data_IF_877686616495
#
_entry.id   IF_877686616495
#
_cell.length_a   1.000
_cell.length_b   1.000
_cell.length_c   1.000
_cell.angle_alpha   90.00
_cell.angle_beta   90.00
_cell.angle_gamma   90.00
#
_symmetry.space_group_name_H-M   'P 1'
#
loop_
_entity.id
_entity.type
_entity.pdbx_description
1 polymer ?
#
# COMPACT_ATOMS: atom_id res chain seq x y z
N UNK A 1 -40.92 33.86 19.97
CA UNK A 1 -40.94 33.30 19.04
C UNK A 1 -41.12 32.28 18.32
N UNK A 2 -41.71 31.84 16.85
CA UNK A 2 -42.43 30.57 16.83
C UNK A 2 -41.75 29.69 16.11
N UNK A 3 -41.48 28.60 16.30
CA UNK A 3 -41.06 26.89 15.38
C UNK A 3 -41.91 27.33 14.35
N UNK A 4 -41.39 27.77 12.81
CA UNK A 4 -42.48 27.86 11.79
C UNK A 4 -42.45 27.95 10.84
N UNK A 5 -41.16 27.83 9.93
CA UNK A 5 -41.28 27.99 8.33
C UNK A 5 -40.14 26.83 7.71
N UNK A 6 -40.71 25.29 7.75
CA UNK A 6 -40.19 24.66 6.86
C UNK A 6 -40.01 25.22 4.87
N UNK A 7 -39.21 25.77 4.81
CA UNK A 7 -39.22 25.98 3.52
C UNK A 7 -39.69 24.41 2.40
N UNK A 8 -41.34 24.53 1.75
CA UNK A 8 -41.69 23.05 1.06
C UNK A 8 -40.34 23.33 -0.02
N UNK A 9 -39.86 22.29 -0.44
CA UNK A 9 -39.07 22.12 -1.32
C UNK A 9 -39.73 22.79 -2.82
N UNK A 10 -39.37 22.77 -4.00
CA UNK A 10 -39.97 22.91 -5.42
C UNK A 10 -40.86 21.98 -6.11
N UNK A 11 -41.78 21.86 -6.36
CA UNK A 11 -42.48 20.84 -6.73
C UNK A 11 -41.62 20.12 -7.36
N UNK A 12 -41.08 20.62 -8.67
CA UNK A 12 -40.16 20.05 -9.67
C UNK A 12 -38.77 18.95 -8.45
N UNK A 13 -38.51 19.52 -7.60
CA UNK A 13 -37.23 18.78 -6.80
C UNK A 13 -38.38 17.67 -6.24
N UNK A 14 -39.28 17.55 -5.40
CA UNK A 14 -40.34 16.95 -4.57
C UNK A 14 -40.48 15.59 -6.25
N UNK A 15 -40.71 16.10 -7.31
CA UNK A 15 -41.39 14.90 -8.26
C UNK A 15 -39.81 14.40 -8.69
N UNK A 16 -38.72 15.43 -8.55
CA UNK A 16 -37.59 14.51 -9.12
C UNK A 16 -36.68 13.48 -8.11
N UNK A 17 -36.71 13.74 -6.46
CA UNK A 17 -36.83 12.83 -5.60
C UNK A 17 -37.63 11.87 -6.18
N UNK A 18 -39.09 11.74 -6.10
CA UNK A 18 -40.19 10.89 -5.94
C UNK A 18 -39.42 9.91 -7.26
N UNK A 19 -39.42 10.24 -8.52
CA UNK A 19 -39.01 9.27 -9.89
C UNK A 19 -37.95 8.99 -9.54
N UNK A 20 -36.63 9.13 -9.04
CA UNK A 20 -35.29 8.41 -8.71
C UNK A 20 -35.54 7.44 -7.71
N UNK A 21 -36.08 7.81 -6.71
CA UNK A 21 -35.93 6.93 -5.34
C UNK A 21 -37.02 5.82 -4.83
N UNK A 22 -37.89 6.16 -6.22
CA UNK A 22 -39.16 5.56 -5.52
C UNK A 22 -39.10 4.34 -7.35
N UNK A 23 -38.17 4.52 -8.06
CA UNK A 23 -38.01 3.57 -8.66
C UNK A 23 -37.45 2.29 -8.16
N UNK A 24 -37.87 0.72 -8.36
CA UNK A 24 -37.94 -0.26 -7.91
C UNK A 24 -36.33 -1.14 -7.97
N UNK A 25 -35.78 -0.11 -8.84
CA UNK A 25 -34.15 -0.74 -9.42
C UNK A 25 -33.18 0.32 -8.81
N UNK A 26 -33.69 1.46 -8.23
CA UNK A 26 -33.42 2.21 -6.45
C UNK A 26 -33.31 1.79 -5.74
N UNK A 27 -34.37 1.35 -5.47
CA UNK A 27 -34.43 0.41 -4.17
C UNK A 27 -33.62 -0.70 -4.09
N UNK A 28 -33.20 -1.54 -5.04
CA UNK A 28 -32.13 -2.72 -5.08
C UNK A 28 -31.18 -2.16 -4.98
N UNK A 29 -30.93 -1.11 -5.86
CA UNK A 29 -29.14 -0.83 -5.74
C UNK A 29 -29.18 -0.09 -4.41
N UNK A 30 -29.63 0.76 -3.39
CA UNK A 30 -29.67 1.17 -1.99
C UNK A 30 -29.37 -0.17 -1.55
N UNK A 31 -30.25 -1.21 -0.96
CA UNK A 31 -29.93 -2.26 -0.59
C UNK A 31 -29.12 -3.27 -1.04
N UNK A 32 -28.69 -3.68 -2.62
CA UNK A 32 -27.61 -3.77 -2.35
C UNK A 32 -25.94 -3.13 -1.64
N UNK A 33 -25.95 -1.98 -2.55
CA UNK A 33 -24.99 -0.74 -1.29
C UNK A 33 -25.03 -1.12 -0.38
N UNK A 34 -25.98 -0.66 0.64
CA UNK A 34 -26.40 -1.07 2.27
C UNK A 34 -25.57 -2.46 2.51
N UNK A 35 -25.42 -3.51 2.12
CA UNK A 35 -25.37 -5.01 2.26
C UNK A 35 -23.59 -5.22 1.67
N UNK A 36 -23.25 -4.18 0.82
CA UNK A 36 -21.76 -4.31 0.29
C UNK A 36 -20.76 -3.48 1.03
N UNK A 37 -21.51 -2.33 1.87
CA UNK A 37 -21.03 -1.71 3.03
C UNK A 37 -20.80 -2.80 4.01
N UNK A 38 -21.92 -2.90 4.44
CA UNK A 38 -22.12 -4.05 5.92
C UNK A 38 -20.80 -5.22 6.02
N UNK A 39 -20.67 -5.77 4.72
CA UNK A 39 -19.93 -6.95 4.52
C UNK A 39 -18.39 -6.59 4.52
N UNK A 40 -18.26 -5.11 3.85
CA UNK A 40 -16.90 -5.02 3.35
C UNK A 40 -16.04 -3.99 3.70
N UNK A 41 -17.04 -2.63 4.04
CA UNK A 41 -16.29 -1.98 4.56
C UNK A 41 -16.56 -1.45 6.15
N UNK A 42 -17.65 -2.42 6.31
CA UNK A 42 -17.97 -2.33 7.80
C UNK A 42 -16.75 -3.33 8.93
N UNK A 43 -15.76 -3.59 8.35
CA UNK A 43 -14.68 -3.91 9.10
C UNK A 43 -14.09 -2.80 9.65
N UNK A 44 -13.30 -2.02 8.56
CA UNK A 44 -12.72 -0.81 8.21
C UNK A 44 -13.04 -0.04 9.60
N UNK A 45 -14.37 0.34 9.43
CA UNK A 45 -14.94 1.05 10.59
C UNK A 45 -14.87 0.85 12.27
N UNK A 46 -15.42 -0.62 12.38
CA UNK A 46 -14.97 -1.14 13.45
C UNK A 46 -13.42 -0.57 14.37
N UNK A 47 -12.44 -1.19 13.29
CA UNK A 47 -11.71 -1.53 13.59
C UNK A 47 -10.56 0.60 14.44
N UNK A 48 -11.40 1.20 13.25
CA UNK A 48 -11.22 2.65 13.88
C UNK A 48 -11.98 3.57 14.44
N UNK A 49 -12.94 2.84 14.80
CA UNK A 49 -14.08 3.86 15.62
C UNK A 49 -14.68 3.06 16.68
N UNK A 50 -14.15 2.57 17.43
CA UNK A 50 -14.36 1.73 18.79
C UNK A 50 -15.10 2.48 19.73
N UNK A 51 -14.60 4.04 19.76
CA UNK A 51 -15.16 4.73 21.17
C UNK A 51 -16.62 5.77 20.83
N UNK A 52 -16.84 5.63 19.16
CA UNK A 52 -17.44 7.15 19.09
C UNK A 52 -18.47 5.94 17.79
N UNK A 53 -19.91 5.63 18.56
CA UNK A 53 -20.78 5.22 17.73
C UNK A 53 -21.41 6.45 16.48
N UNK A 54 -21.88 7.54 16.97
CA UNK A 54 -22.09 8.43 15.70
C UNK A 54 -21.28 8.25 14.67
N UNK A 55 -20.13 8.59 15.24
CA UNK A 55 -19.03 8.61 13.86
C UNK A 55 -19.16 7.41 12.96
N UNK A 56 -19.31 6.03 13.61
CA UNK A 56 -19.46 4.65 13.04
C UNK A 56 -20.49 4.68 12.17
N UNK A 57 -21.81 5.45 12.89
CA UNK A 57 -23.17 5.44 11.39
C UNK A 57 -22.85 6.54 10.64
N UNK A 58 -21.96 7.67 10.99
CA UNK A 58 -22.14 8.50 9.95
C UNK A 58 -20.89 8.17 8.54
N UNK A 59 -19.58 7.17 9.27
CA UNK A 59 -19.22 6.39 8.30
C UNK A 59 -19.43 5.42 7.20
N UNK A 60 -20.51 4.77 7.79
CA UNK A 60 -21.60 3.96 7.00
C UNK A 60 -22.04 4.18 6.32
N UNK A 61 -23.16 5.36 6.75
CA UNK A 61 -24.31 6.09 5.75
C UNK A 61 -23.30 6.72 4.73
N UNK A 62 -22.09 7.48 4.82
CA UNK A 62 -21.56 7.91 4.16
C UNK A 62 -21.02 6.77 2.85
N UNK A 63 -20.27 5.71 3.59
CA UNK A 63 -19.93 4.68 2.49
C UNK A 63 -21.08 4.20 1.91
N UNK A 64 -22.46 4.04 2.60
CA UNK A 64 -23.41 3.24 1.68
C UNK A 64 -23.69 4.04 0.03
N UNK A 65 -23.36 5.66 0.47
CA UNK A 65 -24.06 6.49 -0.53
C UNK A 65 -22.63 6.18 -1.51
N UNK A 66 -21.54 6.42 -1.01
CA UNK A 66 -20.19 6.02 -1.88
C UNK A 66 -20.32 4.67 -2.83
N UNK A 67 -21.12 3.88 -2.31
CA UNK A 67 -21.16 2.47 -2.91
C UNK A 67 -22.58 2.55 -3.64
N UNK A 68 -23.48 3.94 -3.25
CA UNK A 68 -24.66 3.80 -4.25
C UNK A 68 -24.55 4.36 -5.76
N UNK A 69 -23.56 5.65 -5.66
CA UNK A 69 -23.43 6.30 -6.57
C UNK A 69 -22.33 5.67 -7.70
N UNK A 70 -21.61 4.89 -7.26
CA UNK A 70 -20.88 4.06 -8.06
C UNK A 70 -22.02 2.53 -8.76
N UNK A 71 -22.58 2.24 -8.35
CA UNK A 71 -23.38 1.00 -8.87
C UNK A 71 -24.77 1.91 -9.05
N UNK A 72 -24.94 3.20 -8.92
CA UNK A 72 -26.14 3.74 -10.15
C UNK A 72 -25.23 3.77 -11.60
N UNK A 73 -23.97 4.67 -11.41
CA UNK A 73 -23.56 5.04 -12.61
C UNK A 73 -23.35 3.67 -13.44
N UNK A 74 -22.58 2.34 -12.73
CA UNK A 74 -22.46 0.90 -13.14
C UNK A 74 -23.94 0.96 -13.94
N UNK A 75 -24.82 0.59 -13.05
CA UNK A 75 -26.41 0.52 -13.71
C UNK A 75 -26.61 0.79 -15.04
N UNK A 76 -26.23 2.02 -15.48
CA UNK A 76 -26.20 2.36 -16.57
C UNK A 76 -25.80 1.54 -18.20
N UNK A 77 -25.34 0.51 -17.98
CA UNK A 77 -24.84 -0.37 -18.72
C UNK A 77 -25.08 -1.98 -18.25
N UNK A 78 -25.82 -2.62 -18.24
CA UNK A 78 -26.48 -3.92 -17.86
C UNK A 78 -24.97 -5.06 -18.13
N UNK A 79 -24.49 -4.65 -19.17
CA UNK A 79 -23.07 -5.80 -19.18
C UNK A 79 -22.02 -5.56 -18.12
N UNK A 80 -21.64 -3.73 -18.40
CA UNK A 80 -20.77 -3.38 -17.05
C UNK A 80 -21.13 -3.37 -16.27
N UNK A 81 -22.58 -3.53 -15.68
CA UNK A 81 -22.49 -3.67 -14.14
C UNK A 81 -22.75 -5.33 -13.88
N UNK A 82 -23.13 -6.42 -14.46
CA UNK A 82 -22.71 -7.75 -14.37
C UNK A 82 -21.57 -8.17 -14.65
N UNK A 83 -20.27 -7.87 -15.59
CA UNK A 83 -19.40 -7.90 -15.27
C UNK A 83 -18.79 -7.23 -14.06
N UNK A 84 -18.50 -6.10 -14.02
CA UNK A 84 -17.15 -5.73 -13.06
C UNK A 84 -17.68 -5.05 -11.93
N UNK A 85 -19.23 -5.41 -10.82
CA UNK A 85 -19.84 -5.12 -9.57
C UNK A 85 -19.22 -6.40 -9.09
N UNK A 86 -19.42 -8.01 -9.99
CA UNK A 86 -18.69 -9.12 -8.89
C UNK A 86 -17.56 -8.62 -8.23
N UNK A 87 -16.52 -8.60 -9.71
CA UNK A 87 -15.16 -7.87 -9.60
C UNK A 87 -14.80 -7.40 -8.61
N UNK A 88 -15.43 -5.52 -8.59
CA UNK A 88 -15.42 -5.08 -7.26
C UNK A 88 -15.66 -5.57 -6.13
N UNK A 89 -16.82 -6.64 -5.97
CA UNK A 89 -16.76 -6.98 -4.49
C UNK A 89 -15.87 -8.41 -4.47
N UNK A 90 -15.22 -8.83 -5.22
CA UNK A 90 -14.49 -9.97 -4.62
C UNK A 90 -13.10 -9.00 -4.45
N UNK A 91 -12.58 -8.36 -5.14
CA UNK A 91 -11.03 -7.57 -5.15
C UNK A 91 -11.40 -6.58 -3.46
N UNK A 92 -12.62 -6.18 -3.52
CA UNK A 92 -13.10 -5.37 -1.91
C UNK A 92 -13.16 -6.95 -0.59
N UNK A 93 -13.40 -8.38 -1.11
CA UNK A 93 -13.58 -8.79 -0.49
C UNK A 93 -11.97 -9.42 0.26
N UNK A 94 -11.28 -9.50 -0.83
CA UNK A 94 -9.85 -9.82 -0.55
C UNK A 94 -9.04 -8.37 0.62
N UNK A 95 -9.18 -7.15 -0.18
CA UNK A 95 -9.06 -6.52 1.17
C UNK A 95 -9.69 -6.62 2.59
N UNK A 96 -10.96 -6.66 2.39
CA UNK A 96 -11.42 -6.93 4.35
C UNK A 96 -11.08 -7.82 4.56
N UNK A 97 -10.76 -8.83 4.25
CA UNK A 97 -10.36 -10.39 4.79
C UNK A 97 -9.05 -10.10 5.12
N UNK A 98 -8.49 -9.25 4.50
CA UNK A 98 -7.14 -9.44 4.90
C UNK A 98 -7.02 -7.82 6.14
N UNK A 99 -7.59 -7.27 6.02
CA UNK A 99 -8.05 -5.90 6.98
C UNK A 99 -8.47 -6.86 8.42
N UNK A 100 -9.67 -7.85 8.23
CA UNK A 100 -10.33 -8.80 9.61
C UNK A 100 -8.91 -9.47 10.05
N UNK A 101 -8.00 -10.20 9.38
CA UNK A 101 -7.07 -10.76 9.86
C UNK A 101 -5.74 -10.49 10.37
N UNK A 102 -5.04 -9.33 10.01
CA UNK A 102 -4.22 -8.89 10.02
C UNK A 102 -4.00 -7.27 10.43
N UNK A 103 -5.06 -6.82 10.53
CA UNK A 103 -5.30 -5.61 11.37
C UNK A 103 -4.84 -4.51 9.85
N UNK A 104 -4.27 -4.49 8.82
CA UNK A 104 -3.35 -3.85 8.00
C UNK A 104 -4.34 -2.94 7.06
N UNK A 105 -4.36 -1.54 6.72
CA UNK A 105 -5.24 -0.63 6.32
C UNK A 105 -4.83 -0.62 4.62
N UNK A 106 -5.70 -0.27 3.71
CA UNK A 106 -5.57 -0.03 2.00
C UNK A 106 -4.67 1.08 2.40
N UNK A 107 -3.56 1.04 1.53
CA UNK A 107 -2.62 1.77 0.95
C UNK A 107 -1.96 2.12 -0.51
N UNK A 108 -0.72 3.30 -0.69
CA UNK A 108 -0.29 2.84 -1.91
C UNK A 108 0.97 1.64 -1.86
N UNK A 109 1.05 1.44 -0.52
CA UNK A 109 2.39 0.18 -0.52
C UNK A 109 1.33 -0.97 -0.56
N UNK A 110 0.00 -1.04 -0.39
CA UNK A 110 -0.37 -2.06 0.05
C UNK A 110 -0.82 -2.31 -1.58
N UNK A 111 -0.81 -1.56 -2.40
CA UNK A 111 -1.03 -1.52 -3.89
C UNK A 111 -0.16 -2.18 -4.62
N UNK A 112 1.51 -1.20 -3.91
CA UNK A 112 2.55 -1.79 -4.84
C UNK A 112 3.13 -3.30 -4.12
N UNK A 113 2.83 -3.51 -3.34
CA UNK A 113 2.96 -4.79 -2.84
C UNK A 113 2.43 -5.96 -3.77
N UNK A 114 0.90 -6.08 -4.26
CA UNK A 114 0.60 -6.79 -5.04
C UNK A 114 0.73 -6.60 -6.69
N UNK A 115 1.66 -5.72 -6.81
CA UNK A 115 2.33 -5.28 -8.48
C UNK A 115 3.25 -5.77 -8.15
N UNK A 116 4.68 -5.78 -7.17
CA UNK A 116 5.98 -6.28 -6.66
C UNK A 116 6.12 -7.71 -6.83
N UNK A 117 5.10 -8.15 -6.09
CA UNK A 117 5.02 -9.52 -5.16
C UNK A 117 4.95 -10.71 -6.47
N UNK A 118 6.05 -12.10 -6.25
CA UNK A 118 6.10 -12.72 -7.00
C UNK A 118 4.85 -14.36 -6.83
N UNK A 119 5.18 -15.47 -7.56
CA UNK A 119 3.61 -16.31 -7.30
C UNK A 119 4.16 -16.70 -6.37
N UNK A 120 5.52 -17.33 -5.79
CA UNK A 120 6.01 -18.30 -4.39
C UNK A 120 5.50 -17.24 -3.55
N UNK A 121 5.84 -15.83 -2.91
CA UNK A 121 5.05 -15.08 -2.54
C UNK A 121 3.28 -15.28 -2.01
N UNK A 122 2.82 -15.13 -3.34
CA UNK A 122 0.96 -15.61 -3.65
C UNK A 122 0.65 -16.05 -2.81
N UNK A 123 1.64 -17.46 -3.24
CA UNK A 123 1.13 -19.01 -2.63
C UNK A 123 1.30 -18.81 -1.21
N UNK A 124 2.27 -18.38 -0.96
CA UNK A 124 2.78 -18.45 0.81
C UNK A 124 1.47 -17.60 1.52
N UNK A 125 0.74 -16.75 0.70
CA UNK A 125 -0.84 -16.09 1.33
C UNK A 125 -1.69 -16.38 1.14
N UNK A 126 -2.03 -17.17 0.07
CA UNK A 126 -3.40 -17.58 -0.48
C UNK A 126 -3.35 -18.93 1.18
N UNK A 127 -4.96 -19.00 1.52
CA UNK A 127 -5.45 -19.52 2.30
C UNK A 127 -6.64 -19.94 2.06
N UNK A 128 -6.93 -21.16 2.40
CA UNK A 128 -8.78 -22.48 1.75
C UNK A 128 -9.67 -21.47 2.20
N UNK A 129 -9.19 -20.49 3.66
CA UNK A 129 -10.43 -19.31 4.08
C UNK A 129 -10.82 -18.27 3.20
N UNK A 130 -9.70 -17.97 3.12
CA UNK A 130 -9.70 -16.47 1.77
C UNK A 130 -9.92 -16.98 0.12
N UNK A 131 -9.65 -17.91 -0.09
CA UNK A 131 -10.44 -18.54 -1.37
C UNK A 131 -12.15 -18.78 -1.19
N UNK A 132 -12.45 -19.14 -0.29
CA UNK A 132 -13.60 -19.38 0.24
C UNK A 132 -14.84 -17.82 0.35
N UNK A 133 -13.63 -17.33 0.83
CA UNK A 133 -14.41 -15.87 1.66
C UNK A 133 -14.27 -15.12 -0.19
N UNK A 134 -13.71 -15.19 -0.98
CA UNK A 134 -14.01 -14.01 -2.36
C UNK A 134 -14.63 -14.96 -3.23
N UNK A 135 -14.64 -16.55 -3.20
CA UNK A 135 -15.49 -17.34 -3.96
C UNK A 135 -17.03 -16.68 -3.55
N UNK A 136 -17.03 -17.12 -2.24
CA UNK A 136 -18.80 -16.77 -2.18
C UNK A 136 -18.98 -14.76 -2.27
N UNK A 137 -18.23 -14.33 -1.99
CA UNK A 137 -18.39 -12.56 -2.42
C UNK A 137 -18.77 -12.88 -3.63
N UNK A 138 -17.87 -13.47 -4.76
CA UNK A 138 -18.16 -13.43 -6.10
C UNK A 138 -19.39 -13.65 -6.33
N UNK A 139 -19.38 -15.32 -6.06
CA UNK A 139 -21.09 -15.63 -5.93
C UNK A 139 -22.06 -14.82 -5.91
N UNK A 140 -22.20 -14.18 -4.44
CA UNK A 140 -23.52 -13.68 -4.07
C UNK A 140 -23.34 -12.34 -4.97
N UNK A 141 -22.12 -11.45 -5.62
CA UNK A 141 -22.59 -10.54 -6.17
C UNK A 141 -22.86 -10.68 -7.47
N UNK A 142 -22.33 -12.19 -8.26
CA UNK A 142 -22.79 -12.14 -9.28
C UNK A 142 -24.39 -12.76 -9.38
N UNK A 143 -25.05 -13.66 -8.60
CA UNK A 143 -25.74 -13.60 -8.38
C UNK A 143 -27.40 -12.45 -7.88
N UNK A 144 -26.83 -11.75 -7.35
CA UNK A 144 -27.41 -9.73 -6.92
C UNK A 144 -27.09 -9.56 -8.28
N UNK A 145 -26.18 -9.24 -8.90
CA UNK A 145 -26.39 -8.26 -10.67
C UNK A 145 -26.95 -9.07 -11.57
N UNK A 146 -27.18 -10.51 -11.61
CA UNK A 146 -27.68 -11.77 -12.51
C UNK A 146 -29.18 -10.53 -12.03
N UNK A 147 -30.17 -11.06 -10.88
CA UNK A 147 -31.07 -10.66 -10.56
C UNK A 147 -31.95 -9.43 -10.37
N UNK A 148 -30.72 -8.85 -10.52
CA UNK A 148 -30.96 -6.63 -11.21
C UNK A 148 -31.26 -6.96 -12.60
N UNK A 149 -30.81 -7.27 -13.38
CA UNK A 149 -30.47 -7.54 -15.12
C UNK A 149 -32.11 -8.10 -15.46
N UNK A 150 -32.32 -9.30 -14.44
CA UNK A 150 -33.21 -10.25 -14.78
C UNK A 150 -34.71 -9.73 -14.17
N UNK A 151 -34.40 -9.11 -12.68
CA UNK A 151 -35.93 -9.05 -12.62
C UNK A 151 -35.74 -7.62 -12.42
N UNK A 152 -35.16 -6.12 -12.59
CA UNK A 152 -35.23 -5.14 -12.93
C UNK A 152 -35.08 -4.24 -13.66
N UNK A 153 -35.74 -3.91 -14.97
CA UNK A 153 -34.97 -2.99 -15.54
C UNK A 153 -33.90 -1.87 -15.84
N UNK A 154 -33.09 -2.33 -15.91
CA UNK A 154 -32.08 -0.65 -15.78
C UNK A 154 -32.55 0.41 -15.52
N UNK A 155 -31.88 1.38 -15.15
CA UNK A 155 -32.55 3.17 -14.95
C UNK A 155 -32.15 3.48 -16.16
N UNK A 156 -33.72 4.38 -16.46
CA UNK A 156 -33.23 5.28 -17.79
C UNK A 156 -32.15 6.22 -17.75
N UNK A 157 -30.97 6.86 -18.97
CA UNK A 157 -29.97 7.56 -19.01
C UNK A 157 -30.43 8.38 -18.00
N UNK A 158 -31.52 9.26 -17.95
CA UNK A 158 -31.82 10.50 -16.84
C UNK A 158 -32.11 9.92 -15.70
N UNK A 159 -32.58 8.70 -14.64
CA UNK A 159 -33.39 8.33 -14.08
C UNK A 159 -31.88 8.17 -13.03
N UNK A 160 -30.86 7.26 -14.09
CA UNK A 160 -29.44 6.59 -13.26
C UNK A 160 -28.94 8.26 -13.24
N UNK A 161 -28.09 9.00 -13.80
CA UNK A 161 -27.97 10.16 -13.37
C UNK A 161 -28.32 11.23 -12.24
N UNK A 162 -29.55 11.34 -12.45
CA UNK A 162 -30.44 11.06 -11.27
C UNK A 162 -30.15 11.32 -10.07
N UNK A 163 -30.51 9.43 -10.30
CA UNK A 163 -30.03 8.51 -8.88
C UNK A 163 -28.64 9.29 -8.16
N UNK A 164 -27.63 8.91 -9.19
CA UNK A 164 -26.57 9.47 -8.93
C UNK A 164 -25.56 10.60 -8.67
N UNK A 165 -26.58 11.50 -8.96
CA UNK A 165 -26.31 13.28 -8.50
C UNK A 165 -27.16 12.84 -7.12
N UNK A 166 -28.37 12.54 -7.12
CA UNK A 166 -29.10 12.42 -5.74
C UNK A 166 -27.43 12.14 -4.86
N UNK A 167 -26.78 10.98 -5.01
CA UNK A 167 -26.23 10.28 -3.77
C UNK A 167 -24.61 11.00 -3.54
N UNK A 168 -24.40 11.66 -5.00
CA UNK A 168 -23.10 12.37 -4.48
C UNK A 168 -23.21 14.00 -3.53
N UNK A 169 -24.37 14.25 -4.02
CA UNK A 169 -25.20 15.56 -3.19
C UNK A 169 -25.08 15.33 -1.89
N UNK A 170 -25.94 13.84 -1.26
CA UNK A 170 -26.02 13.46 -0.02
C UNK A 170 -24.49 12.99 0.48
N UNK A 171 -23.70 12.53 -0.35
CA UNK A 171 -22.56 12.18 0.31
C UNK A 171 -21.89 13.55 0.86
N UNK A 172 -22.13 15.20 -0.19
CA UNK A 172 -21.09 16.17 0.22
C UNK A 172 -22.49 16.55 1.33
N UNK A 173 -23.41 16.16 1.83
CA UNK A 173 -24.19 16.72 2.88
C UNK A 173 -23.96 15.80 4.01
N UNK A 174 -23.27 14.58 3.92
CA UNK A 174 -23.27 14.05 5.08
C UNK A 174 -21.47 14.14 5.28
N UNK A 175 -21.35 15.70 6.01
CA UNK A 175 -20.30 16.13 6.59
C UNK A 175 -19.39 15.17 7.92
N UNK A 176 -18.05 14.79 7.48
CA UNK A 176 -17.67 13.39 8.46
C UNK A 176 -16.80 14.48 9.02
N UNK A 177 -16.01 14.50 10.51
CA UNK A 177 -15.23 15.45 10.88
C UNK A 177 -13.75 15.28 10.67
N UNK A 178 -13.26 16.33 10.60
CA UNK A 178 -12.09 16.92 9.84
C UNK A 178 -10.74 15.84 9.75
N UNK A 179 -10.80 15.43 11.70
CA UNK A 179 -10.00 14.61 12.03
C UNK A 179 -10.25 13.01 11.73
N UNK A 180 -11.23 12.62 11.14
CA UNK A 180 -11.29 11.35 10.42
C UNK A 180 -11.48 11.20 9.14
N UNK A 181 -10.81 11.83 8.55
CA UNK A 181 -10.47 12.02 6.93
C UNK A 181 -9.92 10.48 6.50
N UNK A 182 -9.43 9.94 7.36
CA UNK A 182 -8.67 8.55 7.14
C UNK A 182 -9.65 7.68 6.78
N UNK A 183 -10.62 7.03 7.72
CA UNK A 183 -11.88 6.30 7.66
C UNK A 183 -12.52 6.80 6.03
N UNK A 184 -12.41 8.08 5.63
CA UNK A 184 -13.53 8.43 4.19
C UNK A 184 -12.22 7.96 2.95
N UNK A 185 -11.25 8.01 3.27
CA UNK A 185 -10.04 7.08 2.24
C UNK A 185 -9.83 6.39 2.24
N UNK A 186 -10.69 5.45 3.33
CA UNK A 186 -10.73 3.80 3.22
C UNK A 186 -11.88 3.04 2.33
N UNK A 187 -12.73 3.87 1.79
CA UNK A 187 -13.85 3.47 1.48
C UNK A 187 -13.82 2.52 0.23
N UNK A 188 -13.80 0.74 0.04
CA UNK A 188 -14.12 0.12 -0.74
C UNK A 188 -15.54 0.66 -1.75
N UNK A 189 -15.40 0.19 -3.06
CA UNK A 189 -13.97 0.11 -3.69
C UNK A 189 -13.15 0.82 -4.25
N UNK A 190 -14.02 2.56 -4.04
CA UNK A 190 -13.35 3.72 -4.16
C UNK A 190 -12.07 3.79 -3.62
N UNK A 191 -11.65 3.60 -3.07
CA UNK A 191 -9.88 3.12 -2.48
C UNK A 191 -8.74 2.24 -2.99
N UNK A 192 -9.30 1.32 -3.67
CA UNK A 192 -8.49 0.82 -4.58
C UNK A 192 -8.30 1.25 -5.85
N UNK A 193 -9.09 2.47 -6.25
CA UNK A 193 -8.77 2.66 -7.45
C UNK A 193 -7.75 4.46 -7.34
N UNK A 194 -8.32 4.89 -5.68
CA UNK A 194 -7.71 6.40 -5.59
C UNK A 194 -6.00 5.85 -5.05
N UNK A 195 -6.14 4.43 -4.03
CA UNK A 195 -5.03 4.43 -3.75
C UNK A 195 -3.94 3.97 -5.35
N UNK A 196 -4.28 3.32 -6.19
CA UNK A 196 -3.97 2.46 -7.23
C UNK A 196 -3.36 3.60 -8.16
N UNK A 197 -4.09 5.11 -8.28
CA UNK A 197 -3.92 6.14 -9.08
C UNK A 197 -2.67 7.23 -8.11
N UNK A 198 -2.47 7.11 -6.96
CA UNK A 198 -1.59 7.52 -5.95
C UNK A 198 -0.06 6.38 -5.96
N UNK A 199 -0.41 5.24 -6.36
CA UNK A 199 0.61 4.41 -6.77
C UNK A 199 1.30 4.47 -7.86
N UNK A 200 0.54 4.78 -9.50
CA UNK A 200 1.11 5.12 -10.45
C UNK A 200 1.50 6.27 -10.75
N UNK A 201 0.73 7.44 -9.58
CA UNK A 201 1.96 8.99 -9.38
C UNK A 201 3.19 8.89 -9.27
N UNK A 202 3.48 8.00 -7.60
CA UNK A 202 4.40 8.00 -7.20
C UNK A 202 5.52 7.43 -8.26
N UNK A 203 5.40 6.08 -8.74
CA UNK A 203 6.08 5.04 -9.10
C UNK A 203 6.48 6.34 -10.32
N UNK A 204 5.47 7.02 -11.24
CA UNK A 204 5.84 8.57 -12.44
C UNK A 204 7.09 9.33 -11.46
N UNK A 205 7.63 9.37 -10.12
CA UNK A 205 8.30 10.07 -9.50
C UNK A 205 9.32 9.81 -8.96
N UNK A 206 9.26 8.11 -8.72
CA UNK A 206 10.20 7.53 -8.83
C UNK A 206 11.47 7.60 -10.05
N UNK A 207 10.53 6.97 -10.72
CA UNK A 207 11.10 7.26 -12.42
C UNK A 207 11.77 8.21 -12.73
N UNK A 208 11.18 9.49 -12.72
CA UNK A 208 11.54 10.70 -12.76
C UNK A 208 13.02 10.80 -11.82
N UNK A 209 13.18 10.82 -10.84
CA UNK A 209 14.13 10.66 -10.09
C UNK A 209 15.31 9.98 -9.87
N UNK A 210 14.83 8.69 -10.19
CA UNK A 210 15.79 7.29 -10.96
C UNK A 210 16.81 7.77 -12.24
N UNK A 211 15.84 8.99 -13.01
CA UNK A 211 16.29 9.60 -14.40
C UNK A 211 17.66 10.51 -14.15
N UNK A 212 17.21 11.85 -13.05
CA UNK A 212 17.92 12.55 -12.94
C UNK A 212 19.18 12.50 -11.16
N UNK A 213 18.96 11.18 -11.48
CA UNK A 213 19.99 10.73 -10.29
C UNK A 213 21.86 11.16 -10.25
N UNK A 214 22.02 11.72 -8.87
CA UNK A 214 23.57 11.83 -8.67
C UNK A 214 24.37 10.71 -9.24
N UNK A 215 25.24 10.34 -9.86
CA UNK A 215 26.07 8.97 -9.63
C UNK A 215 27.09 9.00 -8.74
N UNK A 216 27.48 8.58 -7.86
CA UNK A 216 28.25 8.51 -6.85
C UNK A 216 29.67 7.74 -7.17
N UNK A 217 30.10 7.09 -8.54
CA UNK A 217 31.50 7.20 -8.64
C UNK A 217 31.87 8.36 -9.79
N UNK A 218 30.87 9.73 -9.44
CA UNK A 218 31.54 11.03 -10.30
C UNK A 218 32.23 11.67 -9.03
N UNK A 219 31.88 11.13 -8.13
CA UNK A 219 32.84 11.83 -6.53
C UNK A 219 34.29 11.05 -6.42
N UNK A 220 34.61 11.94 -5.99
CA UNK A 220 36.10 11.74 -5.86
C UNK A 220 36.49 10.42 -5.11
N UNK A 221 37.62 9.66 -5.23
CA UNK A 221 37.78 8.86 -4.43
C UNK A 221 39.38 7.64 -5.27
N UNK A 222 39.73 7.41 -4.20
CA UNK A 222 40.67 5.95 -4.40
C UNK A 222 40.71 4.80 -3.79
N UNK A 223 41.69 3.75 -4.20
CA UNK A 223 41.02 2.38 -3.90
C UNK A 223 42.83 2.20 -3.64
N UNK A 224 43.56 2.06 -2.64
CA UNK A 224 44.39 1.15 -2.25
C UNK A 224 44.15 0.67 -0.77
N UNK A 225 44.46 -1.39 -1.95
CA UNK A 225 44.50 -2.16 -0.71
C UNK A 225 44.65 -3.12 -1.61
N UNK A 226 44.67 -4.98 -1.08
CA UNK A 226 44.91 -6.20 -1.95
C UNK A 226 43.58 -6.72 -2.68
N UNK A 227 43.49 -7.85 -3.06
CA UNK A 227 42.60 -8.92 -3.80
C UNK A 227 41.63 -8.89 -2.63
N UNK A 228 40.37 -8.19 -2.63
CA UNK A 228 39.56 -8.52 -1.67
C UNK A 228 37.81 -8.99 -2.17
N UNK A 229 37.79 -9.59 -1.55
CA UNK A 229 36.27 -10.46 -1.73
C UNK A 229 35.35 -10.01 -0.53
N UNK A 230 34.21 -9.39 -1.13
CA UNK A 230 33.21 -8.79 -0.38
C UNK A 230 31.63 -9.31 -0.51
N UNK A 231 31.51 -10.19 0.60
CA UNK A 231 29.92 -11.30 0.08
C UNK A 231 29.09 -10.52 1.62
N UNK A 232 27.67 -9.66 0.85
CA UNK A 232 26.85 -8.94 1.22
C UNK A 232 25.72 -9.96 1.47
N UNK A 233 25.55 -10.32 2.61
CA UNK A 233 24.02 -11.48 2.70
C UNK A 233 23.22 -10.40 3.42
N UNK A 234 21.98 -10.56 2.34
CA UNK A 234 20.68 -9.84 2.98
C UNK A 234 19.76 -10.46 3.40
N UNK A 235 19.51 -10.22 4.39
CA UNK A 235 18.28 -10.68 4.99
C UNK A 235 16.82 -10.54 4.47
N UNK A 236 15.53 -11.32 4.76
CA UNK A 236 14.35 -10.67 4.44
C UNK A 236 13.18 -11.06 6.25
N UNK A 237 12.62 -10.41 6.26
CA UNK A 237 11.87 -9.90 7.82
C UNK A 237 12.50 -11.06 8.86
N UNK A 238 13.97 -10.54 9.14
CA UNK A 238 14.52 -10.99 10.45
C UNK A 238 14.64 -10.29 11.56
N UNK A 239 14.37 -10.51 12.65
CA UNK A 239 14.40 -9.56 13.41
C UNK A 239 15.76 -9.75 14.68
N UNK A 240 15.74 -8.62 15.50
CA UNK A 240 17.10 -8.51 15.76
C UNK A 240 17.16 -9.84 17.81
N UNK A 241 15.84 -8.96 18.06
CA UNK A 241 15.16 -9.98 18.99
C UNK A 241 14.96 -11.68 19.02
N UNK A 242 15.02 -12.14 18.17
CA UNK A 242 15.04 -13.60 17.90
C UNK A 242 16.33 -14.17 17.43
N UNK A 243 17.54 -13.61 17.51
CA UNK A 243 19.00 -13.84 17.18
C UNK A 243 19.17 -14.70 18.43
N UNK A 244 20.17 -15.58 18.98
CA UNK A 244 20.72 -16.15 19.89
C UNK A 244 22.02 -15.21 20.54
N UNK A 245 23.28 -15.06 19.11
CA UNK A 245 23.69 -14.21 19.30
C UNK A 245 23.95 -12.44 19.94
N UNK A 246 22.23 -12.10 19.40
CA UNK A 246 21.76 -10.83 20.44
C UNK A 246 20.98 -11.45 21.64
N UNK A 247 21.00 -12.49 22.33
CA UNK A 247 20.37 -12.79 23.81
C UNK A 247 19.34 -13.16 23.67
N UNK A 248 18.62 -13.71 22.57
CA UNK A 248 17.32 -14.39 22.31
C UNK A 248 17.52 -15.42 23.28
N UNK A 249 16.17 -16.35 24.23
CA UNK A 249 16.65 -17.66 24.76
C UNK A 249 16.43 -19.11 23.90
N UNK A 250 16.39 -18.91 22.73
CA UNK A 250 16.67 -19.68 22.37
C UNK A 250 17.70 -20.14 20.87
N UNK A 251 18.53 -21.59 20.82
CA UNK A 251 19.66 -21.64 19.72
C UNK A 251 19.65 -21.05 18.82
N UNK A 252 19.07 -20.20 18.75
CA UNK A 252 18.94 -19.78 16.81
C UNK A 252 19.73 -19.09 15.52
N UNK A 253 21.03 -19.00 16.38
CA UNK A 253 22.25 -18.51 15.65
C UNK A 253 23.37 -19.50 16.07
N UNK A 254 23.80 -21.02 16.00
CA UNK A 254 25.00 -21.72 16.77
C UNK A 254 25.89 -21.20 15.47
N UNK A 255 25.91 -21.37 14.75
CA UNK A 255 26.94 -21.93 13.63
C UNK A 255 27.30 -20.22 13.39
N UNK A 256 26.74 -18.95 13.95
CA UNK A 256 27.74 -17.88 13.81
C UNK A 256 27.95 -17.52 14.95
N UNK A 257 27.95 -18.06 15.88
CA UNK A 257 28.33 -18.14 17.35
C UNK A 257 29.60 -19.12 17.57
N UNK A 258 29.84 -20.13 16.74
CA UNK A 258 30.79 -21.15 16.34
C UNK A 258 31.95 -20.73 15.71
N UNK A 259 31.58 -19.64 15.09
CA UNK A 259 32.31 -19.06 13.97
C UNK A 259 33.03 -17.20 14.85
N UNK A 260 32.63 -17.40 15.57
CA UNK A 260 33.03 -16.03 16.63
C UNK A 260 32.26 -14.12 15.93
N UNK A 261 31.48 -14.48 15.31
CA UNK A 261 30.67 -13.67 14.59
C UNK A 261 30.00 -12.49 15.38
N UNK A 262 30.77 -11.43 14.91
CA UNK A 262 30.82 -9.85 15.22
C UNK A 262 29.14 -9.20 15.10
N UNK A 263 28.41 -9.23 16.33
CA UNK A 263 26.96 -9.06 16.50
C UNK A 263 26.32 -7.93 16.74
N UNK A 264 25.94 -7.32 16.30
CA UNK A 264 25.48 -5.86 16.16
C UNK A 264 23.43 -5.81 16.72
N UNK A 265 23.03 -5.88 18.34
CA UNK A 265 21.67 -6.36 18.65
C UNK A 265 20.75 -4.61 18.30
N UNK A 266 21.94 -3.89 18.60
CA UNK A 266 21.14 -2.36 18.21
C UNK A 266 21.22 -2.14 17.32
N UNK A 267 21.03 -2.36 16.02
CA UNK A 267 20.91 -2.30 14.63
C UNK A 267 19.62 -2.21 14.16
N UNK A 268 19.02 -1.23 13.41
CA UNK A 268 17.52 -1.05 12.97
C UNK A 268 17.72 -0.73 11.61
N UNK A 269 16.67 -0.98 11.13
CA UNK A 269 16.38 -0.48 9.27
C UNK A 269 15.83 0.89 9.45
N UNK A 270 15.97 1.58 8.09
CA UNK A 270 15.06 2.80 8.51
C UNK A 270 14.04 2.53 7.79
N UNK A 271 13.36 1.38 7.39
CA UNK A 271 12.08 1.35 6.73
C UNK A 271 11.90 -0.16 7.02
N UNK A 272 10.31 -0.73 6.84
CA UNK A 272 10.11 -1.56 7.59
C UNK A 272 9.49 -2.85 5.75
N UNK A 273 9.55 -1.89 5.09
CA UNK A 273 9.01 -2.61 3.21
C UNK A 273 10.28 -2.98 2.87
N UNK A 274 10.52 -4.33 2.41
CA UNK A 274 11.55 -4.26 1.10
C UNK A 274 11.76 -3.35 0.11
N UNK A 275 10.82 -3.23 -0.32
CA UNK A 275 10.58 -2.16 -1.50
C UNK A 275 11.17 -0.47 -0.93
N UNK A 276 10.87 -0.17 0.20
CA UNK A 276 11.49 1.01 0.35
C UNK A 276 13.15 0.81 1.49
N UNK A 277 13.08 -0.37 1.97
CA UNK A 277 14.23 -0.73 2.80
C UNK A 277 15.78 -1.18 2.05
N UNK A 278 15.39 -1.66 0.85
CA UNK A 278 16.64 -2.17 0.07
C UNK A 278 17.23 -1.19 -0.89
N UNK A 279 16.14 -0.28 -1.16
CA UNK A 279 17.26 1.08 -1.69
C UNK A 279 17.75 1.64 -0.18
N UNK A 280 17.13 1.66 0.90
CA UNK A 280 17.91 2.16 2.07
C UNK A 280 19.52 1.54 2.21
N UNK A 281 19.71 0.09 2.10
CA UNK A 281 21.00 -0.42 2.25
C UNK A 281 21.77 -0.24 2.02
N UNK A 282 21.50 0.06 -0.32
CA UNK A 282 21.98 0.54 -0.92
C UNK A 282 21.86 2.35 -0.88
N UNK A 283 21.08 3.14 -0.21
CA UNK A 283 21.12 4.31 -0.94
C UNK A 283 21.53 5.26 0.67
N UNK A 284 21.85 6.52 0.07
CA UNK A 284 21.96 7.37 0.96
C UNK A 284 21.16 7.58 2.22
N UNK A 285 19.75 7.51 2.26
CA UNK A 285 18.67 7.32 3.24
C UNK A 285 19.65 7.58 4.70
N UNK A 286 19.28 8.56 5.17
CA UNK A 286 19.21 8.68 6.67
C UNK A 286 18.06 8.65 7.18
N UNK A 287 17.83 9.01 8.75
CA UNK A 287 16.65 8.62 9.46
C UNK A 287 15.91 10.63 8.97
N UNK A 288 17.31 11.28 9.06
CA UNK A 288 16.97 12.87 8.17
C UNK A 288 16.23 13.17 6.91
N UNK A 289 16.45 12.52 6.22
CA UNK A 289 16.11 12.86 4.64
C UNK A 289 16.09 11.04 4.23
N UNK A 290 15.03 10.47 4.06
CA UNK A 290 14.94 9.46 3.17
C UNK A 290 14.91 9.04 1.40
N UNK A 291 14.72 10.62 0.88
CA UNK A 291 14.53 10.96 -0.20
C UNK A 291 15.89 10.72 -1.32
N UNK A 292 17.04 10.44 -0.98
CA UNK A 292 18.22 9.90 -1.54
C UNK A 292 18.11 8.56 -1.30
N UNK A 293 17.14 7.63 -0.89
CA UNK A 293 16.28 6.54 -1.30
C UNK A 293 16.37 6.48 -3.20
N UNK A 294 16.16 7.57 -3.74
CA UNK A 294 15.65 7.90 -5.05
C UNK A 294 16.92 8.70 -5.78
N UNK A 295 17.53 9.93 -5.22
CA UNK A 295 17.99 10.98 -5.80
C UNK A 295 19.12 10.85 -6.79
N UNK A 296 19.73 9.60 -6.14
CA UNK A 296 21.47 9.22 -6.58
C UNK A 296 21.11 7.92 -7.04
N UNK A 297 22.04 7.28 -7.64
CA UNK A 297 22.29 5.80 -8.59
C UNK A 297 22.69 5.00 -7.06
N UNK A 298 22.02 3.69 -6.72
CA UNK A 298 22.17 2.79 -4.78
C UNK A 298 23.75 1.54 -4.84
N UNK A 299 24.33 2.37 -3.81
CA UNK A 299 25.48 2.07 -3.16
C UNK A 299 26.73 1.31 -4.60
N UNK A 300 26.27 0.50 -5.16
CA UNK A 300 27.51 -0.29 -6.01
C UNK A 300 28.71 -0.06 -6.55
N UNK A 301 28.58 1.63 -6.98
CA UNK A 301 29.50 2.19 -8.39
C UNK A 301 30.89 2.06 -7.76
N UNK A 302 31.30 2.70 -6.64
CA UNK A 302 32.76 3.02 -5.89
C UNK A 302 33.43 1.29 -6.70
N UNK A 303 32.80 0.67 -5.80
CA UNK A 303 33.02 -0.49 -6.24
C UNK A 303 33.83 -1.05 -7.79
N UNK A 304 33.09 -0.79 -8.42
CA UNK A 304 32.63 -0.88 -9.83
C UNK A 304 33.90 0.23 -10.76
N UNK A 305 33.88 1.48 -10.03
CA UNK A 305 34.68 2.51 -10.76
C UNK A 305 36.37 1.78 -10.47
N UNK A 306 36.49 0.62 -8.78
CA UNK A 306 37.61 0.27 -9.26
C UNK A 306 37.99 -0.96 -9.49
N UNK A 307 37.25 -0.55 -10.47
CA UNK A 307 37.27 -2.37 -11.00
C UNK A 307 36.89 -3.58 -10.35
N UNK A 308 36.03 -3.78 -9.21
CA UNK A 308 35.34 -4.54 -8.45
C UNK A 308 34.47 -5.74 -9.24
N UNK A 309 34.58 -6.65 -9.53
CA UNK A 309 33.83 -7.61 -9.87
C UNK A 309 32.57 -7.61 -9.18
N UNK A 310 31.19 -7.33 -9.55
CA UNK A 310 30.08 -7.21 -8.55
C UNK A 310 28.54 -7.79 -9.30
N UNK A 311 28.63 -8.66 -8.88
CA UNK A 311 27.29 -9.84 -8.67
C UNK A 311 26.21 -9.93 -7.99
N UNK A 312 25.11 -10.39 -8.34
CA UNK A 312 23.84 -10.47 -7.56
C UNK A 312 23.26 -11.74 -7.54
N UNK A 313 22.89 -12.22 -5.99
CA UNK A 313 22.58 -13.54 -6.32
C UNK A 313 21.39 -13.59 -5.38
N UNK A 314 19.78 -13.96 -6.28
CA UNK A 314 18.85 -13.61 -5.21
C UNK A 314 17.82 -14.87 -5.60
N UNK A 315 17.78 -14.94 -4.37
CA UNK A 315 16.55 -16.60 -4.10
C UNK A 315 15.00 -15.62 -3.93
N UNK A 316 15.41 -14.69 -3.71
CA UNK A 316 13.88 -13.55 -3.50
C UNK A 316 13.47 -13.32 -5.13
N UNK A 317 11.81 -12.84 -4.93
CA UNK A 317 10.98 -12.08 -6.06
C UNK A 317 12.22 -11.46 -7.35
N UNK A 318 10.75 -11.16 -8.32
CA UNK A 318 11.79 -10.69 -9.46
C UNK A 318 11.44 -9.15 -9.47
N UNK A 319 12.84 -8.90 -8.75
CA UNK A 319 12.97 -7.45 -8.80
C UNK A 319 14.63 -7.04 -9.86
N UNK A 320 13.78 -6.97 -10.97
CA UNK A 320 14.15 -6.58 -12.14
C UNK A 320 14.67 -5.16 -12.48
N UNK A 321 13.92 -4.19 -11.59
CA UNK A 321 14.20 -3.05 -11.59
C UNK A 321 15.00 -2.54 -10.25
N UNK A 322 15.49 -0.97 -10.86
CA UNK A 322 16.36 -0.36 -9.50
C UNK A 322 17.81 -1.03 -9.27
N UNK A 323 18.82 -1.37 -10.35
CA UNK A 323 20.23 -1.78 -10.07
C UNK A 323 21.00 -0.58 -10.19
N UNK A 324 21.98 0.07 -9.10
CA UNK A 324 23.23 0.66 -9.49
C UNK A 324 23.48 1.86 -8.29
N UNK A 325 24.36 2.35 -7.74
CA UNK A 325 24.92 3.41 -7.21
C UNK A 325 25.66 4.19 -6.12
N UNK A 326 24.84 4.44 -4.88
CA UNK A 326 25.54 5.64 -3.30
C UNK A 326 26.73 5.39 -2.35
N UNK A 327 26.84 5.97 -1.13
CA UNK A 327 25.66 6.43 0.02
C UNK A 327 26.29 7.62 1.34
N UNK A 328 25.70 7.71 1.95
CA UNK A 328 25.58 8.79 3.32
C UNK A 328 26.14 8.12 5.08
N UNK A 329 25.98 9.07 5.66
CA UNK A 329 25.81 8.75 7.12
C UNK A 329 26.20 8.24 7.98
N UNK A 330 24.84 7.49 8.66
CA UNK A 330 24.94 6.83 9.72
C UNK A 330 23.67 5.58 10.50
N UNK A 331 23.22 5.01 9.52
CA UNK A 331 21.55 4.14 9.50
C UNK A 331 21.97 2.74 8.76
N UNK A 332 21.98 2.40 7.39
CA UNK A 332 22.22 1.75 6.45
C UNK A 332 23.30 1.89 5.65
N UNK A 333 23.84 3.41 4.87
CA UNK A 333 24.67 4.04 5.65
C UNK A 333 25.85 3.38 6.85
N UNK A 334 25.35 2.53 7.31
CA UNK A 334 26.23 1.93 8.66
C UNK A 334 26.73 1.08 7.49
N UNK A 335 26.39 0.24 7.47
CA UNK A 335 26.79 -1.11 6.36
C UNK A 335 27.62 -0.05 4.88
N UNK A 336 27.36 0.88 4.17
CA UNK A 336 27.95 1.26 3.98
C UNK A 336 29.41 2.24 3.80
N UNK A 337 29.55 2.52 4.76
CA UNK A 337 30.86 3.45 5.18
C UNK A 337 31.53 2.70 5.36
N UNK A 338 31.49 1.23 6.40
CA UNK A 338 31.96 -0.13 6.20
C UNK A 338 32.27 -0.59 5.46
N UNK A 339 31.13 -1.06 4.57
CA UNK A 339 32.04 -2.05 3.68
C UNK A 339 32.58 -0.90 2.60
N UNK A 340 32.92 0.19 2.48
CA UNK A 340 33.88 1.20 1.46
C UNK A 340 35.21 1.02 2.13
N UNK A 341 35.41 1.22 3.34
CA UNK A 341 36.72 1.69 4.10
C UNK A 341 37.31 0.42 4.79
N UNK A 342 36.55 -0.28 4.61
CA UNK A 342 37.14 -1.82 5.17
C UNK A 342 37.24 -2.56 3.87
N UNK A 343 36.88 -2.08 2.59
CA UNK A 343 37.35 -2.89 1.47
C UNK A 343 38.53 -1.85 1.12
N UNK A 344 39.49 -0.95 1.76
CA UNK A 344 40.62 0.04 1.20
C UNK A 344 40.18 1.29 0.14
N UNK A 345 38.72 1.46 0.32
CA UNK A 345 38.41 2.61 -0.40
C UNK A 345 38.24 3.95 0.06
N UNK A 346 38.66 5.00 -0.15
CA UNK A 346 38.14 6.26 0.26
C UNK A 346 37.94 7.35 -0.75
N UNK A 347 37.36 8.25 -0.07
CA UNK A 347 36.24 8.83 -0.78
C UNK A 347 35.34 10.50 -0.26
N UNK A 348 35.12 11.07 -0.85
CA UNK A 348 34.32 12.19 -0.42
C UNK A 348 32.84 11.61 -0.29
N UNK A 349 32.74 10.60 -0.53
CA UNK A 349 31.14 9.62 -0.12
C UNK A 349 31.44 9.25 0.94
N UNK A 350 32.54 8.83 1.48
CA UNK A 350 32.90 8.07 2.95
C UNK A 350 33.00 8.63 3.66
N UNK A 351 32.19 8.87 5.13
CA UNK A 351 32.43 9.42 6.47
C UNK A 351 33.15 8.23 7.13
N UNK A 352 34.45 8.55 6.94
CA UNK A 352 35.59 7.79 8.58
C UNK A 352 35.44 7.84 9.84
N UNK A 353 34.32 8.97 10.32
CA UNK A 353 33.88 8.98 11.98
C UNK A 353 32.97 7.81 12.22
N UNK A 354 32.51 6.95 10.96
CA UNK A 354 31.15 6.16 11.04
C UNK A 354 31.90 5.22 10.40
N UNK A 355 32.59 4.57 9.35
CA UNK A 355 33.13 3.45 9.06
C UNK A 355 33.41 2.57 10.48
N UNK A 356 33.33 0.96 10.77
CA UNK A 356 33.49 0.56 11.89
C UNK A 356 35.05 -0.32 11.62
N UNK A 357 35.38 0.18 10.59
CA UNK A 357 37.16 -0.05 10.50
C UNK A 357 38.57 0.75 10.94
N UNK A 358 37.77 1.83 11.45
CA UNK A 358 38.32 3.17 11.88
C UNK A 358 38.80 2.81 13.39
N UNK A 359 38.15 1.68 14.08
CA UNK A 359 38.48 1.51 15.48
C UNK A 359 39.30 0.22 16.01
N UNK A 360 40.68 0.28 15.74
CA UNK A 360 41.74 -1.15 15.74
C UNK A 360 43.12 -0.86 15.74
#
# INVERSE_FOLDING_TARGET
MSLGQCRKLSPMVTDLFRRALWSPSAGFLLFFSIVFTSAFNGVHFRLFSAEDNLLLVLATVRSALSVLWLFALLSLNRHVFVSTVPILCGLSACVAYFTATFGFYLNENTIALVFETNAHETLGVLSGQLILFVLAALAAAGCLSLLFVHRFRPPSLRGGVELTMIAVLANWVVRIPQGTRSLTEQILPLSLFAKSFIYLREQRTLDQLLKTRQNLADLPSTFEGEDLVVVLIIGESARSDHFHINGYVRPTSPRLEERAALAFPGASSLESLTRYALPCMFTRSSPSDLRAAYRETSFISIFRKHGFWTEWISNQGRFWAVLKNRNRAFTHERLFHSVLHCAGITSEAVDLRLSLCGDG
#
